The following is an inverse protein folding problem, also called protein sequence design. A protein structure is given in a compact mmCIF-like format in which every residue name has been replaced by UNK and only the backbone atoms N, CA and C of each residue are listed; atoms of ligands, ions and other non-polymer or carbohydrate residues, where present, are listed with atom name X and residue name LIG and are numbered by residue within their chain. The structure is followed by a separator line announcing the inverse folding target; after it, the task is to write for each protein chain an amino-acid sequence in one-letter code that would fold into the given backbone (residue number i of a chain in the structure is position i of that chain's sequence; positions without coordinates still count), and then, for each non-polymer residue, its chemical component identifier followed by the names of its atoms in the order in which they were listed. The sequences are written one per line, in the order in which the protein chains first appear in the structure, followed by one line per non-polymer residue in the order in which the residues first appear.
data_IF_062927300043
#
_entry.id   IF_062927300043
#
_cell.length_a   1.000
_cell.length_b   1.000
_cell.length_c   1.000
_cell.angle_alpha   90.00
_cell.angle_beta   90.00
_cell.angle_gamma   90.00
#
_symmetry.space_group_name_H-M   'P 1'
#
loop_
_entity.id
_entity.type
_entity.pdbx_description
1 polymer ?
#
# COMPACT_ATOMS: atom_id res chain seq x y z
N UNK A 1 -13.50 -15.30 10.33
CA UNK A 1 -13.43 -14.07 10.44
C UNK A 1 -13.65 -12.72 9.64
N UNK A 2 -15.15 -12.05 9.50
CA UNK A 2 -15.36 -11.55 7.85
C UNK A 2 -15.12 -9.99 8.84
N UNK A 3 -14.57 -9.29 7.75
CA UNK A 3 -14.44 -8.07 7.40
C UNK A 3 -14.96 -7.13 6.40
N UNK A 4 -15.35 -6.41 7.12
CA UNK A 4 -16.38 -5.72 5.78
C UNK A 4 -15.57 -4.51 5.37
N UNK A 5 -15.47 -4.55 4.02
CA UNK A 5 -14.82 -3.40 2.97
C UNK A 5 -14.82 -2.26 3.41
N UNK A 6 -15.57 -1.40 4.71
CA UNK A 6 -15.57 -0.42 4.67
C UNK A 6 -14.70 0.15 6.00
N UNK A 7 -13.91 -1.07 6.38
CA UNK A 7 -12.98 -0.70 7.62
C UNK A 7 -11.71 -0.20 7.22
N UNK A 8 -11.55 0.84 7.84
CA UNK A 8 -10.64 1.59 7.84
C UNK A 8 -9.37 1.15 8.94
N UNK A 9 -8.37 1.57 8.53
CA UNK A 9 -7.45 0.83 9.28
C UNK A 9 -5.93 1.97 9.35
N UNK A 10 -5.48 2.80 10.32
CA UNK A 10 -4.28 3.60 10.85
C UNK A 10 -3.17 2.71 10.86
N UNK A 11 -2.06 2.93 10.21
CA UNK A 11 -0.99 2.57 10.69
C UNK A 11 0.49 3.80 10.42
N UNK A 12 0.66 3.74 11.63
CA UNK A 12 2.05 4.93 11.46
C UNK A 12 3.15 4.19 11.71
N UNK A 13 4.31 4.22 10.56
CA UNK A 13 5.48 3.64 10.19
C UNK A 13 6.34 4.09 11.30
N UNK A 14 6.44 5.01 11.21
CA UNK A 14 7.56 6.65 12.54
C UNK A 14 6.81 6.76 13.17
N UNK A 15 7.57 7.25 14.73
CA UNK A 15 7.28 7.80 15.84
C UNK A 15 6.92 9.11 15.47
N UNK A 16 7.35 10.05 14.42
CA UNK A 16 6.98 10.94 13.74
C UNK A 16 6.17 11.37 12.96
N UNK A 17 5.29 10.51 13.37
CA UNK A 17 3.94 10.13 12.26
C UNK A 17 4.17 10.82 11.18
N UNK A 18 5.27 11.15 10.44
CA UNK A 18 5.71 11.43 8.93
C UNK A 18 5.46 10.54 7.72
N UNK A 19 5.42 9.15 8.31
CA UNK A 19 5.09 7.62 7.65
C UNK A 19 4.00 7.63 7.78
N UNK A 20 2.50 7.63 7.52
CA UNK A 20 1.72 7.00 7.65
C UNK A 20 0.49 6.22 6.52
N UNK A 21 0.37 5.10 7.24
CA UNK A 21 -0.43 3.96 6.05
C UNK A 21 -2.01 4.30 6.21
N UNK A 22 -2.84 4.71 5.59
CA UNK A 22 -4.23 4.73 6.27
C UNK A 22 -4.99 3.42 4.97
N UNK A 23 -5.37 2.29 5.33
CA UNK A 23 -6.14 0.98 4.53
C UNK A 23 -7.73 1.68 4.72
N UNK A 24 -8.40 1.46 3.49
CA UNK A 24 -9.59 1.30 3.54
C UNK A 24 -10.16 -0.42 2.72
N UNK A 25 -10.51 -1.37 3.22
CA UNK A 25 -10.60 -2.94 2.67
C UNK A 25 -11.19 -3.65 4.26
N UNK A 26 -11.20 -5.31 3.10
CA UNK A 26 -12.16 -6.05 3.62
C UNK A 26 -11.81 -7.46 3.25
N UNK A 27 -12.18 -8.47 4.06
CA UNK A 27 -12.59 -9.67 3.54
C UNK A 27 -12.20 -10.50 4.86
N UNK A 28 -12.16 -12.07 3.88
CA UNK A 28 -12.67 -13.28 5.01
C UNK A 28 -10.88 -14.03 5.46
N UNK A 29 -10.92 -13.61 6.67
CA UNK A 29 -9.57 -14.21 7.06
C UNK A 29 -10.21 -15.72 8.83
N UNK A 30 -9.52 -16.45 8.22
CA UNK A 30 -9.27 -17.87 9.21
C UNK A 30 -7.77 -17.85 9.28
N UNK A 31 -7.97 -17.45 11.13
CA UNK A 31 -6.80 -18.21 11.82
C UNK A 31 -7.16 -19.42 12.79
N UNK A 32 -6.13 -20.04 13.21
CA UNK A 32 -5.91 -21.44 13.56
C UNK A 32 -4.64 -20.84 14.58
N UNK A 33 -5.12 -21.52 15.59
CA UNK A 33 -3.62 -21.00 16.60
C UNK A 33 -3.66 -22.67 17.24
N UNK A 34 -2.48 -23.40 17.72
CA UNK A 34 -2.47 -25.12 18.33
C UNK A 34 -2.35 -24.46 19.62
N UNK A 35 -2.33 -25.27 20.93
CA UNK A 35 -2.03 -25.48 22.14
C UNK A 35 -0.71 -25.98 22.16
N UNK A 36 0.48 -26.24 21.21
CA UNK A 36 1.54 -26.12 20.92
C UNK A 36 2.14 -24.69 20.15
N UNK A 37 1.51 -23.79 20.38
CA UNK A 37 1.80 -22.32 19.50
C UNK A 37 2.15 -22.11 18.34
N UNK A 38 1.37 -23.34 17.21
CA UNK A 38 1.46 -23.30 16.03
C UNK A 38 0.25 -21.96 15.41
N UNK A 39 0.51 -21.12 14.97
CA UNK A 39 -0.52 -20.19 14.35
C UNK A 39 -0.04 -20.18 12.90
N UNK A 40 -1.48 -20.17 12.31
CA UNK A 40 -1.62 -20.26 10.85
C UNK A 40 -2.79 -19.33 10.51
N UNK A 41 -2.66 -18.51 9.20
CA UNK A 41 -3.25 -17.56 8.51
C UNK A 41 -3.84 -17.86 7.83
N UNK A 42 -4.94 -17.76 7.03
CA UNK A 42 -5.75 -17.81 5.90
C UNK A 42 -6.39 -16.68 5.37
N UNK A 43 -6.61 -16.83 3.70
CA UNK A 43 -7.42 -15.91 3.47
C UNK A 43 -7.01 -14.54 3.09
N UNK A 44 -7.28 -13.90 2.20
CA UNK A 44 -7.58 -12.22 1.68
C UNK A 44 -8.26 -10.78 2.34
N UNK A 45 -7.21 -9.98 2.29
CA UNK A 45 -7.54 -8.80 2.50
C UNK A 45 -7.92 -7.62 1.41
N UNK A 46 -8.91 -7.39 1.10
CA UNK A 46 -8.53 -6.82 -0.05
C UNK A 46 -8.57 -5.42 0.62
N UNK A 47 -7.73 -4.63 -0.59
CA UNK A 47 -7.45 -2.38 -0.06
C UNK A 47 -8.49 -2.51 -1.51
N UNK A 48 -9.64 -1.75 -0.81
CA UNK A 48 -10.64 -0.62 -1.83
C UNK A 48 -10.17 0.28 -2.00
N UNK A 49 -9.21 1.03 -1.06
CA UNK A 49 -8.46 2.37 -0.99
C UNK A 49 -8.01 2.70 -0.55
N UNK A 50 -7.58 4.03 0.02
CA UNK A 50 -6.64 4.76 1.45
C UNK A 50 -5.53 5.53 0.67
N UNK A 51 -5.07 5.93 1.73
CA UNK A 51 -3.81 6.82 1.74
C UNK A 51 -2.42 6.45 2.15
N UNK A 52 -1.62 6.32 1.60
CA UNK A 52 -0.14 6.38 2.12
C UNK A 52 1.06 7.39 1.99
N UNK A 53 1.19 7.97 3.50
CA UNK A 53 1.96 9.04 3.33
C UNK A 53 3.29 8.71 3.21
N UNK A 54 4.25 8.68 2.83
CA UNK A 54 5.62 8.45 2.94
C UNK A 54 6.70 9.46 2.04
N UNK A 55 7.66 9.86 3.25
CA UNK A 55 8.56 10.84 3.31
C UNK A 55 9.75 10.08 3.28
N UNK A 56 10.18 9.86 1.88
CA UNK A 56 11.95 9.47 1.34
C UNK A 56 12.69 10.42 1.55
N UNK A 57 13.90 10.03 2.02
CA UNK A 57 15.44 10.64 2.33
C UNK A 57 15.16 11.65 1.04
N UNK A 58 15.27 13.19 1.30
CA UNK A 58 15.75 14.14 0.64
C UNK A 58 14.61 14.80 -0.12
N UNK A 59 13.51 14.24 -0.32
CA UNK A 59 12.11 14.71 -0.89
C UNK A 59 11.44 15.01 0.10
N UNK A 60 10.21 15.71 -0.15
CA UNK A 60 9.04 16.23 0.69
C UNK A 60 8.13 14.92 0.71
N UNK A 61 7.50 14.80 2.40
CA UNK A 61 6.02 14.01 2.50
C UNK A 61 5.42 13.98 0.94
N UNK A 62 5.46 12.56 0.69
CA UNK A 62 4.25 12.05 -0.92
C UNK A 62 2.91 12.13 -0.21
N UNK A 63 2.09 12.25 -0.65
CA UNK A 63 1.01 11.26 -0.48
C UNK A 63 0.75 10.13 -1.97
N UNK A 64 0.53 9.12 -1.46
CA UNK A 64 -0.02 8.06 -2.51
C UNK A 64 -1.33 7.45 -2.65
N UNK A 65 -2.35 7.26 -3.22
CA UNK A 65 -3.33 6.83 -3.13
C UNK A 65 -3.47 5.38 -3.50
N UNK A 66 -3.68 4.42 -2.67
CA UNK A 66 -3.56 3.17 -3.03
C UNK A 66 -4.81 2.75 -3.78
N UNK A 67 -4.06 2.11 -4.79
CA UNK A 67 -4.65 1.55 -5.91
C UNK A 67 -6.13 0.07 -5.65
N UNK A 68 -7.11 0.60 -5.78
CA UNK A 68 -8.29 -0.58 -5.48
C UNK A 68 -7.54 -2.03 -5.87
N UNK A 69 -7.81 -2.81 -5.55
CA UNK A 69 -7.87 -4.61 -5.79
C UNK A 69 -6.33 -4.83 -5.35
N UNK A 70 -5.65 -3.58 -4.72
CA UNK A 70 -4.64 -4.39 -4.00
C UNK A 70 -4.94 -5.31 -3.07
N UNK A 71 -4.12 -6.16 -2.50
CA UNK A 71 -4.17 -6.98 -1.40
C UNK A 71 -3.23 -7.75 -0.48
N UNK A 72 -3.36 -8.34 0.44
CA UNK A 72 -2.56 -8.85 1.53
C UNK A 72 -2.96 -10.39 1.86
N UNK A 73 -2.35 -11.37 1.30
CA UNK A 73 -2.76 -12.62 1.37
C UNK A 73 -2.23 -13.42 2.13
N UNK A 74 -2.46 -14.47 2.73
CA UNK A 74 -1.94 -15.36 4.08
C UNK A 74 -2.71 -16.64 3.25
N UNK A 75 -1.39 -17.56 3.19
CA UNK A 75 -1.65 -18.98 3.03
C UNK A 75 -1.18 -20.13 4.34
N UNK A 76 -1.23 -19.62 5.14
CA UNK A 76 -0.44 -20.35 5.80
C UNK A 76 0.67 -19.67 7.59
N UNK A 77 1.57 -19.23 6.95
CA UNK A 77 1.96 -18.36 7.81
C UNK A 77 1.93 -17.13 7.94
N UNK A 78 1.90 -16.73 9.05
CA UNK A 78 0.90 -14.90 9.55
C UNK A 78 2.30 -13.95 9.13
N UNK A 79 3.05 -14.56 9.42
CA UNK A 79 4.63 -13.49 9.22
C UNK A 79 4.88 -13.56 8.03
N UNK A 80 4.75 -14.16 7.04
CA UNK A 80 5.11 -14.29 5.48
C UNK A 80 4.24 -14.47 4.55
N UNK A 81 3.05 -13.41 4.60
CA UNK A 81 2.15 -12.79 3.66
C UNK A 81 2.50 -12.64 2.15
N UNK A 82 1.88 -13.13 0.81
CA UNK A 82 1.93 -12.62 -0.41
C UNK A 82 1.58 -10.89 -0.42
N UNK A 83 2.48 -10.27 -0.47
CA UNK A 83 1.76 -8.45 -1.08
C UNK A 83 1.68 -8.60 -2.61
N UNK A 84 0.72 -7.81 -2.81
CA UNK A 84 -0.29 -7.04 -3.82
C UNK A 84 -0.42 -5.75 -3.72
N UNK A 85 0.68 -4.55 -3.73
CA UNK A 85 0.25 -3.84 -3.15
C UNK A 85 1.04 -2.73 -4.15
N UNK A 86 0.02 -1.54 -4.67
CA UNK A 86 0.17 -0.44 -5.69
C UNK A 86 -0.80 0.49 -4.78
N UNK A 87 0.41 1.66 -5.31
CA UNK A 87 -0.16 2.68 -4.66
C UNK A 87 0.24 3.95 -5.81
N UNK A 88 -0.58 5.04 -6.33
CA UNK A 88 0.20 5.89 -7.37
C UNK A 88 -0.22 7.35 -6.80
N UNK A 89 0.75 8.27 -6.88
CA UNK A 89 0.66 10.06 -7.08
C UNK A 89 0.64 9.96 -8.65
N UNK A 90 -0.59 11.25 -8.67
CA UNK A 90 -0.34 11.93 -10.03
C UNK A 90 0.29 13.17 -9.77
N UNK A 91 1.10 13.40 -10.59
CA UNK A 91 1.92 15.15 -10.63
C UNK A 91 1.97 15.69 -11.85
N UNK A 92 1.19 16.84 -11.91
CA UNK A 92 1.17 17.78 -12.89
C UNK A 92 2.36 18.49 -13.03
N UNK A 93 3.34 18.21 -13.97
CA UNK A 93 4.29 19.16 -14.38
C UNK A 93 4.71 20.03 -16.00
N UNK A 94 5.05 21.45 -15.78
CA UNK A 94 5.27 22.21 -17.13
C UNK A 94 6.61 21.59 -17.63
N UNK A 95 6.56 21.28 -18.79
CA UNK A 95 7.89 20.19 -19.00
C UNK A 95 8.12 21.25 -20.47
N UNK A 96 9.71 21.51 -20.62
CA UNK A 96 10.09 22.67 -21.89
C UNK A 96 9.97 22.17 -23.09
N UNK A 97 9.56 22.08 -24.28
CA UNK A 97 9.69 21.68 -25.71
C UNK A 97 11.02 22.12 -26.08
N UNK A 98 12.46 21.90 -25.82
CA UNK A 98 13.34 22.14 -26.44
C UNK A 98 13.59 23.67 -26.50
N UNK A 99 14.33 23.90 -28.05
CA UNK A 99 14.82 25.29 -28.82
C UNK A 99 13.75 26.29 -28.95
N UNK A 100 12.16 26.11 -29.23
CA UNK A 100 11.31 26.94 -29.32
C UNK A 100 10.53 27.44 -27.97
N UNK A 101 10.99 27.24 -27.03
CA UNK A 101 10.66 28.26 -25.35
C UNK A 101 8.65 27.91 -25.40
N UNK A 102 8.49 26.73 -26.06
CA UNK A 102 7.45 26.26 -25.36
C UNK A 102 7.48 25.43 -24.26
N UNK A 103 6.02 25.86 -23.43
CA UNK A 103 5.94 24.73 -22.34
C UNK A 103 4.63 23.92 -22.47
N UNK A 104 4.63 22.57 -21.91
CA UNK A 104 3.54 21.89 -22.29
C UNK A 104 3.21 21.58 -20.55
N UNK A 105 1.79 20.99 -20.21
CA UNK A 105 1.34 20.78 -18.89
C UNK A 105 1.53 18.97 -19.30
N UNK A 106 2.44 18.14 -18.74
CA UNK A 106 2.48 16.72 -18.40
C UNK A 106 1.97 15.99 -16.94
N UNK A 107 1.20 15.23 -17.34
CA UNK A 107 0.62 14.54 -16.12
C UNK A 107 2.15 13.03 -15.87
N UNK A 108 2.26 13.24 -15.04
CA UNK A 108 3.15 12.16 -14.38
C UNK A 108 2.33 10.85 -13.22
N UNK A 109 2.84 9.98 -13.60
CA UNK A 109 1.93 9.10 -12.34
C UNK A 109 2.97 8.23 -11.82
N UNK A 110 3.31 8.27 -10.35
CA UNK A 110 4.35 8.02 -9.76
C UNK A 110 4.11 6.85 -8.59
N UNK A 111 4.05 5.84 -9.48
CA UNK A 111 3.79 4.64 -8.19
C UNK A 111 4.82 4.07 -7.42
N UNK A 112 4.45 3.20 -6.12
CA UNK A 112 4.84 2.69 -5.61
C UNK A 112 4.55 1.06 -5.86
N UNK A 113 5.29 -0.25 -5.77
CA UNK A 113 4.53 -1.56 -6.17
C UNK A 113 5.48 -2.05 -5.22
N UNK A 114 5.17 -3.52 -4.34
CA UNK A 114 5.33 -4.28 -4.02
C UNK A 114 4.49 -5.50 -4.05
N UNK A 115 5.48 -6.67 -4.94
CA UNK A 115 4.97 -7.58 -5.58
C UNK A 115 5.45 -8.70 -4.86
N UNK A 116 5.55 -9.59 -3.81
CA UNK A 116 6.17 -10.55 -3.42
C UNK A 116 5.52 -10.82 -2.30
N UNK A 117 6.46 -12.20 -1.76
CA UNK A 117 6.21 -12.21 -0.15
C UNK A 117 7.05 -11.63 0.63
N UNK A 118 7.02 -11.25 1.43
CA UNK A 118 7.32 -10.41 2.59
C UNK A 118 8.91 -11.09 3.11
N UNK A 119 9.09 -12.20 3.13
CA UNK A 119 10.74 -12.77 3.30
C UNK A 119 11.33 -12.40 2.30
N UNK A 120 10.71 -11.71 1.09
CA UNK A 120 11.39 -11.42 -0.38
C UNK A 120 11.46 -9.85 -0.25
N UNK A 121 11.32 -8.87 0.50
CA UNK A 121 11.37 -7.72 -0.28
C UNK A 121 12.17 -7.28 0.16
#
# INVERSE_FOLDING_TARGET
VHIDPSVRLKVDLDASNDNRVELEGGGDLSMKYTPQGDLTLTGRYTLSGGLMKYALPVIAAKEFAIDNGSYVEWTGNPMDPMLNFKATDRIRASVSEGENGGTRMVNFDVSIVVKNRLDNL
#
